data_IF_495128816039
#
_entry.id   IF_495128816039
#
_cell.length_a   1.000
_cell.length_b   1.000
_cell.length_c   1.000
_cell.angle_alpha   90.00
_cell.angle_beta   90.00
_cell.angle_gamma   90.00
#
_symmetry.space_group_name_H-M   'P 1'
#
loop_
_entity.id
_entity.type
_entity.pdbx_description
1 polymer ?
#
# COMPACT_ATOMS: atom_id res chain seq x y z
N UNK A 1 -13.97 -0.30 8.27
CA UNK A 1 -12.57 0.07 8.55
C UNK A 1 -12.97 1.44 8.70
N UNK A 2 -12.67 1.61 10.06
CA UNK A 2 -12.85 3.16 10.90
C UNK A 2 -12.11 3.78 10.47
N UNK A 3 -12.18 5.03 10.40
CA UNK A 3 -11.44 6.22 10.21
C UNK A 3 -10.19 6.20 11.12
N UNK A 4 -9.67 5.82 12.37
CA UNK A 4 -7.90 5.31 12.72
C UNK A 4 -7.54 4.25 12.18
N UNK A 5 -8.24 3.32 11.69
CA UNK A 5 -7.91 1.96 11.05
C UNK A 5 -7.32 2.67 9.05
N UNK A 6 -8.09 3.38 8.91
CA UNK A 6 -7.85 3.82 7.16
C UNK A 6 -6.75 5.06 7.50
N UNK A 7 -6.17 5.65 8.35
CA UNK A 7 -5.54 6.22 8.65
C UNK A 7 -4.24 5.56 8.98
N UNK A 8 -3.92 4.64 9.50
CA UNK A 8 -2.94 4.00 9.67
C UNK A 8 -2.57 3.08 8.66
N UNK A 9 -3.68 2.66 8.12
CA UNK A 9 -3.22 2.16 7.01
C UNK A 9 -2.87 2.99 5.65
N UNK A 10 -3.02 4.22 5.65
CA UNK A 10 -2.60 5.08 4.65
C UNK A 10 -1.22 5.39 5.19
N UNK A 11 -0.80 5.68 6.19
CA UNK A 11 0.47 5.83 6.60
C UNK A 11 1.47 4.53 6.29
N UNK A 12 0.98 3.37 6.65
CA UNK A 12 1.72 2.41 5.77
C UNK A 12 1.68 1.91 4.63
N UNK A 13 1.28 2.37 4.25
CA UNK A 13 1.15 2.04 2.57
C UNK A 13 1.82 3.08 2.07
N UNK A 14 2.42 4.49 2.30
CA UNK A 14 2.93 5.55 2.19
C UNK A 14 4.36 5.25 2.39
N UNK A 15 4.35 4.64 3.29
CA UNK A 15 5.66 3.45 3.88
C UNK A 15 5.97 2.55 3.18
N UNK A 16 5.55 1.77 2.54
CA UNK A 16 6.06 0.48 1.72
C UNK A 16 6.28 1.26 0.40
N UNK A 17 5.22 2.20 0.05
CA UNK A 17 5.30 2.49 -1.74
C UNK A 17 6.43 3.77 -2.24
N UNK A 18 6.93 4.71 -1.14
CA UNK A 18 7.73 5.21 -1.03
C UNK A 18 9.25 5.38 -0.41
N UNK A 19 9.07 4.01 0.66
CA UNK A 19 10.68 4.17 1.04
C UNK A 19 11.00 3.08 1.59
N UNK A 20 10.05 1.77 1.97
CA UNK A 20 10.58 0.43 2.54
C UNK A 20 9.51 -0.64 2.03
N UNK A 21 9.54 -1.05 0.68
CA UNK A 21 8.79 -2.04 0.29
C UNK A 21 9.66 -3.47 0.95
N UNK A 22 10.23 -3.56 1.14
CA UNK A 22 10.91 -4.76 1.83
C UNK A 22 10.95 -4.80 3.21
N UNK A 23 9.77 -4.00 3.79
CA UNK A 23 9.58 -3.88 4.90
C UNK A 23 8.50 -4.94 5.32
N UNK A 24 7.45 -5.31 4.14
CA UNK A 24 6.60 -6.34 3.84
C UNK A 24 7.22 -7.80 2.87
N UNK A 25 8.14 -7.52 2.48
CA UNK A 25 8.58 -8.38 1.44
C UNK A 25 7.54 -8.49 0.41
N UNK A 26 7.40 -7.00 0.16
CA UNK A 26 6.87 -6.92 -1.30
C UNK A 26 7.55 -6.54 -2.60
N UNK A 27 7.24 -6.80 -3.77
CA UNK A 27 8.02 -6.31 -4.66
C UNK A 27 7.36 -5.85 -5.52
N UNK A 28 8.84 -4.89 -5.64
CA UNK A 28 8.75 -3.40 -6.44
C UNK A 28 8.83 -3.83 -7.99
N UNK A 29 8.01 -3.49 -8.82
CA UNK A 29 8.72 -2.99 -9.90
C UNK A 29 9.44 -2.06 -10.49
N UNK A 30 10.25 -2.26 -11.63
CA UNK A 30 11.23 -0.57 -11.70
C UNK A 30 10.57 0.78 -11.71
N UNK A 31 8.71 0.50 -12.06
CA UNK A 31 8.18 2.02 -11.90
C UNK A 31 7.18 2.15 -10.36
N UNK A 32 7.70 1.02 -10.10
CA UNK A 32 7.26 1.36 -8.03
C UNK A 32 5.56 0.98 -8.05
N UNK A 33 5.48 -0.12 -8.46
CA UNK A 33 3.85 -0.78 -8.84
C UNK A 33 4.07 -2.18 -8.20
N UNK A 34 3.47 -2.07 -6.88
CA UNK A 34 3.20 -3.67 -5.89
C UNK A 34 2.35 -4.48 -6.19
N UNK A 35 2.14 -5.18 -5.54
CA UNK A 35 0.60 -6.28 -6.05
C UNK A 35 -0.27 -5.85 -4.41
N UNK A 36 -1.71 -5.15 -4.86
CA UNK A 36 -2.52 -4.88 -3.46
C UNK A 36 -2.67 -6.28 -2.54
N UNK A 37 -2.93 -7.29 -3.66
CA UNK A 37 -3.28 -8.79 -2.81
C UNK A 37 -2.01 -9.00 -2.13
N UNK A 38 -0.47 -8.99 -2.32
CA UNK A 38 0.62 -9.42 -2.13
C UNK A 38 0.70 -8.35 -0.60
N UNK A 39 0.57 -7.12 -1.08
CA UNK A 39 1.07 -6.33 0.11
C UNK A 39 -0.12 -6.78 1.42
N UNK A 40 -1.36 -6.73 1.10
CA UNK A 40 -2.53 -6.87 2.23
C UNK A 40 -1.98 -8.60 2.75
N UNK A 41 -2.32 -9.47 2.30
CA UNK A 41 -1.28 -10.83 2.49
C UNK A 41 -0.35 -10.94 3.81
N UNK A 42 1.01 -10.24 3.08
CA UNK A 42 2.27 -9.95 4.15
C UNK A 42 2.43 -9.36 5.19
N UNK A 43 1.09 -8.32 4.96
CA UNK A 43 0.83 -7.38 6.03
C UNK A 43 -0.06 -7.99 7.61
N UNK A 44 -0.99 -9.14 7.12
CA UNK A 44 -1.87 -9.86 7.49
C UNK A 44 -0.71 -10.80 8.40
N UNK A 45 0.45 -11.69 7.74
CA UNK A 45 1.25 -12.05 8.50
C UNK A 45 1.85 -11.86 9.75
N UNK A 46 2.48 -10.62 9.17
CA UNK A 46 2.86 -9.68 10.38
C UNK A 46 2.31 -8.58 11.44
N UNK A 47 1.66 -8.88 11.17
CA UNK A 47 0.28 -7.59 11.80
C UNK A 47 -0.94 -8.56 12.16
N UNK A 48 -0.77 -9.40 12.91
CA UNK A 48 -2.49 -10.12 13.39
C UNK A 48 -3.74 -9.19 13.44
N UNK A 49 -3.69 -8.00 13.99
CA UNK A 49 -4.75 -7.31 13.77
C UNK A 49 -5.66 -6.79 12.54
N UNK A 50 -4.89 -6.72 11.51
CA UNK A 50 -5.17 -6.76 10.37
C UNK A 50 -5.04 -8.35 9.49
N UNK A 51 -6.09 -9.13 9.97
CA UNK A 51 -5.84 -10.44 9.44
C UNK A 51 -7.43 -10.24 8.21
N UNK A 52 -7.90 -9.37 8.96
CA UNK A 52 -9.34 -8.51 8.25
C UNK A 52 -8.89 -8.07 6.70
N UNK A 53 -7.72 -7.78 6.22
CA UNK A 53 -7.50 -6.89 5.43
C UNK A 53 -7.24 -7.70 4.33
N UNK A 54 -8.09 -6.95 3.03
CA UNK A 54 -7.54 -7.46 1.88
C UNK A 54 -7.09 -6.47 0.54
N UNK A 55 -6.46 -6.63 -0.41
CA UNK A 55 -6.07 -5.68 -1.43
C UNK A 55 -6.88 -4.85 -1.42
N UNK A 56 -8.02 -5.02 -1.63
CA UNK A 56 -9.31 -3.89 -2.22
C UNK A 56 -9.16 -2.46 -0.93
N UNK A 57 -8.77 -2.78 0.46
CA UNK A 57 -8.52 -1.81 1.51
C UNK A 57 -7.77 -0.60 0.81
N UNK A 58 -6.35 -1.26 0.02
CA UNK A 58 -6.21 -0.51 -0.27
C UNK A 58 -6.40 0.58 -1.98
N UNK A 59 -6.80 -0.27 -2.49
CA UNK A 59 -7.68 0.15 -3.27
C UNK A 59 -8.40 1.04 -2.94
N UNK A 60 -9.38 1.48 -1.97
CA UNK A 60 -10.54 2.26 -1.65
C UNK A 60 -9.61 3.62 -1.01
N UNK A 61 -8.33 3.37 -0.42
CA UNK A 61 -7.59 4.33 0.21
C UNK A 61 -6.69 4.90 -0.58
N UNK A 62 -6.62 4.33 -1.90
CA UNK A 62 -6.18 5.25 -3.37
C UNK A 62 -7.05 6.21 -3.71
N UNK A 63 -8.08 5.28 -3.85
CA UNK A 63 -9.24 6.41 -4.90
C UNK A 63 -9.65 7.28 -3.84
N UNK A 64 -9.72 7.25 -2.25
CA UNK A 64 -10.34 8.43 -1.42
C UNK A 64 -9.07 9.35 -1.74
N UNK A 65 -8.13 9.18 -1.75
CA UNK A 65 -6.83 10.34 -1.92
C UNK A 65 -7.22 11.61 -2.81
N UNK A 66 -7.61 12.03 -1.88
CA UNK A 66 -7.81 13.68 -2.87
C UNK A 66 -6.51 14.43 -3.72
N UNK A 67 -5.19 13.95 -3.00
CA UNK A 67 -4.23 14.15 -3.48
C UNK A 67 -3.64 14.08 -4.54
N UNK A 68 -3.88 12.76 -4.93
CA UNK A 68 -3.73 11.85 -6.29
C UNK A 68 -2.47 11.06 -5.75
N UNK A 69 -2.03 11.27 -4.73
CA UNK A 69 -1.03 10.59 -4.41
C UNK A 69 -0.40 8.84 -4.56
N UNK A 70 -1.42 8.08 -5.09
CA UNK A 70 -1.76 7.12 -5.15
C UNK A 70 -2.00 6.66 -7.01
N UNK A 71 -1.82 5.90 -7.32
CA UNK A 71 -2.24 4.91 -9.01
C UNK A 71 -2.61 3.57 -8.69
N UNK A 72 -3.83 3.41 -9.04
CA UNK A 72 -4.20 1.85 -8.99
C UNK A 72 -4.74 1.45 -10.57
N UNK A 73 -4.32 0.26 -10.65
CA UNK A 73 -4.56 -0.43 -11.92
C UNK A 73 -4.93 -1.86 -12.09
N UNK A 74 -6.06 -2.67 -11.57
CA UNK A 74 -6.32 -3.67 -11.34
C UNK A 74 -6.12 -4.06 -9.86
N UNK A 75 -4.59 -5.29 -10.24
CA UNK A 75 -4.81 -5.69 -8.57
C UNK A 75 -3.22 -4.70 -8.20
N UNK A 76 -2.58 -4.03 -9.04
CA UNK A 76 -1.15 -3.10 -8.76
C UNK A 76 -1.58 -1.39 -8.34
N UNK A 77 -0.91 -1.19 -7.65
CA UNK A 77 -0.72 -0.04 -6.98
C UNK A 77 0.43 0.27 -6.88
N UNK A 78 0.57 2.07 -6.94
CA UNK A 78 1.91 2.41 -6.53
C UNK A 78 1.65 3.76 -6.23
N UNK A 79 3.19 4.48 -5.80
CA UNK A 79 2.84 6.17 -4.97
C UNK A 79 3.35 6.77 -6.60
N UNK A 80 2.57 8.09 -6.75
CA UNK A 80 2.66 8.58 -7.99
C UNK A 80 4.16 10.05 -7.44
N UNK A 81 4.62 9.71 -6.12
CA UNK A 81 5.59 11.32 -6.13
C UNK A 81 6.14 10.36 -4.87
N UNK A 82 7.18 11.58 -3.76
CA UNK A 82 7.44 11.01 -3.00
C UNK A 82 8.38 9.80 -2.11
N UNK A 83 9.26 9.00 -3.22
CA UNK A 83 9.80 8.47 -3.07
C UNK A 83 11.27 8.59 -2.99
N UNK A 84 11.98 7.67 -1.78
CA UNK A 84 13.42 8.17 -1.63
C UNK A 84 14.19 6.64 -2.18
N UNK A 85 13.04 6.04 -2.59
CA UNK A 85 14.00 4.28 -3.03
C UNK A 85 14.10 4.98 -4.66
N UNK A 86 14.78 4.53 -5.57
CA UNK A 86 15.27 4.81 -6.52
C UNK A 86 14.50 3.56 -7.57
N UNK A 87 13.61 4.77 -8.41
CA UNK A 87 13.03 3.76 -9.36
C UNK A 87 13.73 3.83 -10.88
#
# INVERSE_FOLDING_TARGET
>A
MSDRESNSLGRMLALVLRHAPEKFNVEMDINGWVNSRELSENIAKQRRHYHWLRGWHFAAIASADDKGRYQVEGDMLRATYGHSIEL
#
